data_IF_867924714101
#
_entry.id   IF_867924714101
#
_cell.length_a   1.000
_cell.length_b   1.000
_cell.length_c   1.000
_cell.angle_alpha   90.00
_cell.angle_beta   90.00
_cell.angle_gamma   90.00
#
_symmetry.space_group_name_H-M   'P 1'
#
loop_
_entity.id
_entity.type
_entity.pdbx_description
1 polymer ?
#
# COMPACT_ATOMS: atom_id res chain seq x y z
N UNK A 1 10.40 7.72 -1.52
CA UNK A 1 11.67 8.69 -1.13
C UNK A 1 12.13 8.30 -2.07
N UNK A 2 11.96 9.51 -3.47
CA UNK A 2 12.59 9.67 -4.50
C UNK A 2 13.31 10.95 -4.93
N UNK A 3 13.77 11.38 -3.89
CA UNK A 3 15.16 12.29 -3.76
C UNK A 3 16.31 12.24 -4.26
N UNK A 4 16.87 10.73 -4.17
CA UNK A 4 18.40 10.27 -4.69
C UNK A 4 18.08 9.79 -6.30
N UNK A 5 17.98 10.56 -6.86
CA UNK A 5 17.98 10.01 -8.67
C UNK A 5 19.32 9.85 -8.50
N UNK A 6 20.29 10.44 -8.15
CA UNK A 6 21.41 9.94 -9.07
C UNK A 6 22.90 8.72 -8.74
N UNK A 7 22.19 8.15 -7.55
CA UNK A 7 23.07 6.88 -7.10
C UNK A 7 22.13 5.58 -6.76
N UNK A 8 22.01 4.63 -7.70
CA UNK A 8 21.17 3.32 -7.06
C UNK A 8 21.61 2.68 -6.11
N UNK A 9 22.79 2.72 -6.01
CA UNK A 9 23.94 1.76 -4.83
C UNK A 9 23.32 2.45 -3.78
N UNK A 10 23.13 4.11 -3.73
CA UNK A 10 23.20 4.54 -2.16
C UNK A 10 21.41 3.80 -1.83
N UNK A 11 20.82 3.44 -2.47
CA UNK A 11 19.70 2.83 -1.91
C UNK A 11 20.18 1.35 -1.13
N UNK A 12 20.88 0.94 -1.28
CA UNK A 12 21.74 -0.40 -0.70
C UNK A 12 22.14 -0.09 0.63
N UNK A 13 22.22 1.14 1.34
CA UNK A 13 23.01 1.86 2.26
C UNK A 13 21.84 1.31 3.55
N UNK A 14 22.41 0.39 4.56
CA UNK A 14 21.80 0.07 5.52
C UNK A 14 21.14 1.39 6.64
N UNK A 15 21.77 2.44 6.49
CA UNK A 15 20.74 3.55 6.83
C UNK A 15 20.09 4.01 6.01
N UNK A 16 19.43 3.73 4.93
CA UNK A 16 18.06 3.97 4.76
C UNK A 16 16.99 2.60 4.27
N UNK A 17 17.58 1.32 5.03
CA UNK A 17 16.34 0.37 5.66
C UNK A 17 15.70 1.09 6.79
N UNK A 18 14.21 0.77 6.47
CA UNK A 18 13.35 1.56 7.49
C UNK A 18 13.80 3.18 7.72
N UNK A 19 14.22 3.91 6.69
CA UNK A 19 14.31 5.20 7.08
C UNK A 19 12.97 5.94 7.30
N UNK A 20 12.67 6.80 7.93
CA UNK A 20 11.80 7.18 8.50
C UNK A 20 11.59 8.72 7.56
N UNK A 21 9.95 9.15 7.08
CA UNK A 21 9.63 10.05 6.90
C UNK A 21 10.63 11.28 6.85
N UNK A 22 10.58 12.15 5.81
CA UNK A 22 11.46 13.76 6.02
C UNK A 22 10.52 14.32 6.15
N UNK A 23 10.73 15.39 6.53
CA UNK A 23 9.89 16.85 6.39
C UNK A 23 8.90 17.07 5.83
N UNK A 24 9.33 17.00 4.23
CA UNK A 24 8.58 17.15 2.78
C UNK A 24 8.08 15.95 2.78
N UNK A 25 8.02 14.80 3.58
CA UNK A 25 7.53 13.07 3.44
C UNK A 25 6.02 13.61 4.75
N UNK A 26 6.53 14.25 6.03
CA UNK A 26 4.95 14.41 6.57
C UNK A 26 4.25 15.28 5.97
N UNK A 27 4.62 16.56 5.21
CA UNK A 27 3.63 17.34 4.74
C UNK A 27 3.01 16.96 3.60
N UNK A 28 3.46 15.83 2.95
CA UNK A 28 3.14 14.87 1.90
C UNK A 28 1.15 14.27 2.23
N UNK A 29 1.59 13.62 3.50
CA UNK A 29 0.73 13.00 4.57
C UNK A 29 -0.11 14.17 4.74
N UNK A 30 0.16 14.92 5.33
CA UNK A 30 -1.02 15.87 5.90
C UNK A 30 -1.61 16.56 4.53
N UNK A 31 -1.31 16.73 3.58
CA UNK A 31 -1.68 17.36 2.52
C UNK A 31 -2.71 16.20 1.86
N UNK A 32 -2.35 14.82 1.86
CA UNK A 32 -2.75 13.44 1.36
C UNK A 32 -4.33 13.63 2.42
N UNK A 33 -4.17 13.59 3.72
CA UNK A 33 -5.14 13.69 4.60
C UNK A 33 -6.48 14.77 4.06
N UNK A 34 -5.64 15.72 4.36
CA UNK A 34 -6.73 17.15 3.82
C UNK A 34 -7.62 16.73 3.03
N UNK A 35 -6.96 16.36 1.60
CA UNK A 35 -8.26 15.49 0.69
C UNK A 35 -8.72 14.71 0.71
N UNK A 36 -8.32 13.70 1.42
CA UNK A 36 -9.05 12.65 1.80
C UNK A 36 -10.45 12.63 3.18
N UNK A 37 -10.53 13.68 3.96
CA UNK A 37 -11.26 14.54 4.86
C UNK A 37 -11.97 14.95 3.72
N UNK A 38 -11.77 15.77 2.99
CA UNK A 38 -12.70 16.99 1.77
C UNK A 38 -13.36 16.13 0.86
N UNK A 39 -13.01 15.11 0.57
CA UNK A 39 -13.93 13.87 -0.26
C UNK A 39 -14.23 13.44 0.00
N UNK A 40 -14.61 12.86 1.57
CA UNK A 40 -15.26 12.23 2.25
C UNK A 40 -14.82 10.63 2.28
N UNK A 41 -14.16 10.29 2.04
CA UNK A 41 -13.17 8.92 1.42
C UNK A 41 -12.82 8.57 2.55
N UNK A 42 -12.34 9.31 3.51
CA UNK A 42 -11.53 8.60 4.81
C UNK A 42 -12.46 8.31 5.99
N UNK A 43 -13.72 8.63 5.68
CA UNK A 43 -15.35 8.45 6.49
C UNK A 43 -15.50 6.72 5.83
N UNK A 44 -15.31 6.46 4.72
CA UNK A 44 -15.61 5.01 4.37
C UNK A 44 -14.83 4.21 4.05
N UNK A 45 -13.34 4.41 4.48
CA UNK A 45 -12.45 3.50 4.91
C UNK A 45 -12.81 2.44 5.88
N UNK A 46 -13.05 1.19 5.98
CA UNK A 46 -13.32 0.20 7.01
C UNK A 46 -11.84 -0.13 7.37
N UNK A 47 -11.01 -0.41 6.65
CA UNK A 47 -10.10 -1.20 6.88
C UNK A 47 -8.77 -0.46 5.95
N UNK A 48 -7.49 -0.02 6.91
CA UNK A 48 -5.98 0.34 6.37
C UNK A 48 -5.22 -1.21 6.71
N UNK A 49 -5.16 -1.61 5.29
CA UNK A 49 -4.00 -2.49 5.00
C UNK A 49 -2.60 -1.75 5.14
N UNK A 50 -1.48 -1.81 6.00
CA UNK A 50 0.08 -1.49 5.62
C UNK A 50 1.05 -1.99 5.50
N UNK A 51 2.46 -2.01 5.12
CA UNK A 51 3.45 -3.24 5.97
C UNK A 51 4.08 -1.80 6.90
N UNK A 52 4.40 -2.88 7.26
CA UNK A 52 5.44 -2.30 8.76
C UNK A 52 6.59 -0.83 8.39
N UNK A 53 6.85 -1.14 6.91
CA UNK A 53 7.38 0.12 6.57
C UNK A 53 7.25 1.32 5.91
N UNK A 54 5.73 1.24 5.99
CA UNK A 54 4.85 2.47 5.64
C UNK A 54 3.93 2.57 6.45
N UNK A 55 4.34 2.36 7.83
CA UNK A 55 3.82 2.68 9.22
C UNK A 55 3.04 4.30 9.50
N UNK A 56 4.49 5.00 9.17
CA UNK A 56 4.40 6.44 9.58
C UNK A 56 3.20 6.87 8.58
N UNK A 57 3.24 6.60 7.25
CA UNK A 57 2.15 7.17 6.34
C UNK A 57 0.65 6.65 6.30
N UNK A 58 0.45 5.32 6.96
CA UNK A 58 -0.68 4.98 7.18
C UNK A 58 -0.95 5.75 8.17
N UNK A 59 -0.52 5.62 9.68
CA UNK A 59 -1.16 6.24 11.01
C UNK A 59 -1.12 7.71 10.88
N UNK A 60 -0.07 8.27 9.63
CA UNK A 60 -0.16 10.07 9.62
C UNK A 60 -1.55 10.45 8.64
N UNK A 61 -2.08 9.00 7.98
CA UNK A 61 -3.27 9.38 6.75
C UNK A 61 -4.37 9.06 7.53
N UNK A 62 -4.56 8.23 7.98
CA UNK A 62 -5.73 7.45 8.71
C UNK A 62 -6.10 7.29 9.55
N UNK A 63 -5.02 7.20 10.98
CA UNK A 63 -4.86 7.12 12.29
C UNK A 63 -5.22 8.14 13.19
N UNK A 64 -5.26 9.15 12.89
CA UNK A 64 -5.75 10.52 13.92
C UNK A 64 -7.34 10.35 13.76
N UNK A 65 -8.00 10.27 15.37
CA UNK A 65 -8.90 10.78 15.39
C UNK A 65 -9.26 12.02 15.34
N UNK A 66 -10.36 12.84 14.29
CA UNK A 66 -10.54 14.19 14.16
C UNK A 66 -11.94 14.46 15.55
N UNK A 67 -11.06 14.55 16.07
CA UNK A 67 -11.12 15.72 17.40
C UNK A 67 -12.79 16.15 17.53
N UNK A 68 -12.76 16.92 16.31
CA UNK A 68 -13.73 18.20 15.40
C UNK A 68 -14.56 17.69 14.74
N UNK A 69 -14.37 16.34 14.25
CA UNK A 69 -15.62 15.96 13.62
C UNK A 69 -16.51 14.71 14.05
N UNK A 70 -16.98 14.12 15.01
CA UNK A 70 -17.13 13.00 15.82
C UNK A 70 -17.26 12.00 14.91
N UNK A 71 -16.22 11.65 14.63
CA UNK A 71 -15.87 10.36 13.42
C UNK A 71 -15.85 9.04 14.58
N UNK A 72 -16.92 8.59 14.97
CA UNK A 72 -16.80 7.47 16.29
C UNK A 72 -16.18 6.01 15.62
N UNK A 73 -15.10 6.28 14.44
CA UNK A 73 -14.72 5.04 14.15
C UNK A 73 -13.69 5.75 13.63
N UNK A 74 -12.18 5.72 14.11
CA UNK A 74 -10.78 5.23 12.43
C UNK A 74 -11.12 4.12 12.28
N UNK A 75 -10.59 3.96 11.39
CA UNK A 75 -10.60 2.44 10.59
C UNK A 75 -9.77 1.96 10.93
N UNK A 76 -9.51 0.25 11.45
CA UNK A 76 -8.55 -0.43 11.89
C UNK A 76 -7.30 -0.53 11.08
N UNK A 77 -6.18 -0.07 11.59
CA UNK A 77 -4.94 -0.51 10.71
C UNK A 77 -4.79 -1.85 11.37
N UNK A 78 -4.18 -2.64 10.12
CA UNK A 78 -3.54 -3.82 10.20
C UNK A 78 -2.09 -3.79 9.23
N UNK A 79 -1.57 -4.16 9.96
CA UNK A 79 0.15 -4.23 9.27
C UNK A 79 0.11 -5.59 9.15
N UNK A 80 0.33 -6.04 7.39
CA UNK A 80 0.45 -7.00 7.39
C UNK A 80 1.57 -7.07 6.46
N UNK A 81 2.08 -8.50 6.19
CA UNK A 81 3.69 -8.41 5.28
C UNK A 81 3.42 -8.34 3.51
N UNK A 82 2.32 -7.53 3.39
CA UNK A 82 2.30 -7.27 1.60
C UNK A 82 3.05 -6.34 1.35
N UNK A 83 3.95 -5.87 2.27
CA UNK A 83 5.41 -5.28 1.42
C UNK A 83 6.54 -5.30 1.78
N UNK A 84 6.94 -6.59 2.49
CA UNK A 84 8.58 -6.67 2.39
C UNK A 84 7.92 -8.38 2.55
N UNK A 85 9.59 -9.20 1.59
CA UNK A 85 9.81 -10.22 1.36
C UNK A 85 9.06 -11.45 1.81
N UNK A 86 8.24 -11.60 3.03
CA UNK A 86 7.49 -12.23 3.17
C UNK A 86 6.34 -12.72 4.00
N UNK A 87 5.89 -14.68 4.17
CA UNK A 87 4.66 -15.05 4.45
C UNK A 87 3.74 -14.36 5.19
N UNK A 88 2.19 -14.51 4.71
CA UNK A 88 1.35 -14.03 5.17
C UNK A 88 0.31 -15.20 6.30
N UNK A 89 1.10 -16.00 6.89
CA UNK A 89 1.08 -16.78 7.44
C UNK A 89 1.62 -17.26 8.94
N UNK A 90 3.00 -16.23 9.41
CA UNK A 90 4.19 -16.58 10.29
C UNK A 90 3.98 -15.41 10.67
N UNK A 91 4.61 -15.44 12.06
CA UNK A 91 5.18 -13.90 12.72
C UNK A 91 6.97 -14.66 12.58
N UNK A 92 7.46 -15.50 12.10
CA UNK A 92 8.43 -16.15 11.50
C UNK A 92 8.70 -15.67 10.05
N UNK A 93 9.87 -14.20 9.71
CA UNK A 93 10.50 -13.89 8.61
C UNK A 93 11.59 -14.83 8.39
N UNK A 94 11.26 -15.96 7.72
CA UNK A 94 11.57 -17.25 6.95
C UNK A 94 12.17 -17.33 5.54
N UNK A 95 11.46 -16.17 5.23
CA UNK A 95 11.78 -15.24 3.26
C UNK A 95 13.33 -14.16 3.13
N UNK A 96 13.43 -13.95 4.50
CA UNK A 96 14.01 -12.77 4.10
C UNK A 96 15.98 -13.11 4.29
N UNK A 97 16.50 -12.52 3.03
CA UNK A 97 17.67 -12.90 2.47
C UNK A 97 18.55 -11.49 2.51
N UNK A 98 19.43 -11.31 3.01
CA UNK A 98 19.64 -9.73 3.26
C UNK A 98 20.52 -9.18 1.29
N UNK A 99 20.97 -10.52 0.80
CA UNK A 99 21.54 -10.54 -0.58
C UNK A 99 20.92 -10.75 -1.67
N UNK A 100 19.65 -11.20 -1.53
CA UNK A 100 19.07 -11.66 -2.68
C UNK A 100 17.79 -10.57 -2.65
N UNK A 101 17.68 -10.20 -3.91
CA UNK A 101 16.40 -9.19 -4.73
C UNK A 101 15.26 -10.52 -4.91
N UNK A 102 14.13 -10.12 -4.10
CA UNK A 102 12.66 -10.88 -5.01
C UNK A 102 12.56 -10.91 -6.40
N UNK A 103 12.31 -11.63 -7.07
CA UNK A 103 11.99 -12.31 -8.18
C UNK A 103 10.80 -12.00 -8.62
N UNK A 104 10.44 -11.36 -9.52
CA UNK A 104 9.10 -10.51 -10.11
C UNK A 104 8.30 -11.73 -10.12
N UNK A 105 8.04 -13.28 -10.00
CA UNK A 105 7.48 -14.13 -9.99
C UNK A 105 6.75 -14.12 -8.42
N UNK A 106 7.88 -14.11 -7.44
CA UNK A 106 7.65 -14.15 -6.12
C UNK A 106 6.75 -12.95 -5.49
N UNK A 107 7.27 -12.06 -6.27
CA UNK A 107 6.20 -10.63 -6.18
C UNK A 107 4.97 -10.61 -6.66
N UNK A 108 4.55 -11.79 -7.69
CA UNK A 108 3.29 -11.64 -7.96
C UNK A 108 2.90 -12.94 -7.31
N UNK A 109 3.22 -13.82 -7.03
CA UNK A 109 3.01 -15.16 -5.80
C UNK A 109 2.03 -14.66 -4.88
N UNK A 110 2.98 -13.58 -3.84
CA UNK A 110 2.86 -13.31 -2.60
C UNK A 110 1.54 -12.03 -3.48
N UNK A 111 1.51 -11.20 -4.15
CA UNK A 111 0.45 -10.05 -4.51
C UNK A 111 -0.92 -11.48 -4.86
N UNK A 112 -1.01 -12.36 -5.26
CA UNK A 112 -1.90 -12.99 -5.81
C UNK A 112 -2.47 -13.46 -3.78
N UNK A 113 -1.73 -14.11 -3.08
CA UNK A 113 -1.91 -14.82 -2.22
C UNK A 113 -3.01 -13.25 -0.94
N UNK A 114 -2.19 -12.71 -1.22
CA UNK A 114 -2.23 -10.90 -0.49
C UNK A 114 -3.81 -10.58 -1.25
N UNK A 115 -4.57 -10.87 -2.57
CA UNK A 115 -5.60 -11.01 -3.11
C UNK A 115 -6.59 -11.86 -2.64
N UNK A 116 -6.45 -13.23 -2.73
CA UNK A 116 -7.21 -14.51 -2.05
C UNK A 116 -7.45 -13.91 -0.37
N UNK A 117 -6.28 -13.33 0.43
CA UNK A 117 -6.75 -13.37 1.90
C UNK A 117 -7.87 -11.88 1.30
N UNK A 118 -7.57 -10.60 0.66
CA UNK A 118 -8.10 -9.15 0.55
C UNK A 118 -9.55 -10.14 0.25
N UNK A 119 -9.89 -10.70 -0.97
CA UNK A 119 -11.43 -11.30 -1.07
C UNK A 119 -12.19 -11.80 -0.36
N UNK A 120 -11.14 -12.53 1.12
CA UNK A 120 -12.39 -13.27 2.23
C UNK A 120 -12.62 -11.85 3.24
N UNK A 121 -12.14 -11.22 3.32
CA UNK A 121 -12.43 -9.76 3.93
C UNK A 121 -13.90 -8.97 3.82
N UNK A 122 -15.14 -9.16 4.90
CA UNK A 122 -16.39 -8.77 5.03
C UNK A 122 -16.30 -6.93 4.95
N UNK A 123 -14.78 -6.33 4.79
CA UNK A 123 -15.28 -4.60 4.68
C UNK A 123 -14.93 -4.39 3.41
N UNK A 124 -15.54 -3.19 3.17
CA UNK A 124 -16.17 -2.94 1.35
C UNK A 124 -15.28 -2.11 0.78
N UNK A 125 -14.50 -1.06 2.06
CA UNK A 125 -13.80 -0.61 1.50
C UNK A 125 -12.53 -0.12 2.29
N UNK A 126 -11.51 -0.98 1.58
CA UNK A 126 -10.20 -1.25 2.16
C UNK A 126 -9.05 -0.26 1.61
N UNK A 127 -8.54 0.58 2.46
CA UNK A 127 -7.32 1.43 2.08
C UNK A 127 -5.82 0.47 1.71
N UNK A 128 -5.43 0.75 1.05
CA UNK A 128 -4.38 -0.40 1.02
C UNK A 128 -2.31 0.87 1.02
N UNK A 129 -1.81 0.42 2.05
CA UNK A 129 -0.93 1.67 1.96
C UNK A 129 0.55 0.86 1.70
N UNK A 130 1.26 1.32 0.57
CA UNK A 130 2.32 0.39 0.64
C UNK A 130 3.62 1.39 -0.45
N UNK A 131 4.68 0.41 -0.65
CA UNK A 131 5.38 0.94 -1.87
C UNK A 131 4.93 0.91 -2.77
N UNK A 132 5.16 2.02 -3.83
CA UNK A 132 4.38 2.57 -5.24
C UNK A 132 5.12 1.57 -6.46
N UNK A 133 5.97 0.53 -6.50
CA UNK A 133 6.34 -0.62 -7.23
C UNK A 133 5.80 -2.12 -6.47
N UNK A 134 5.39 -1.88 -5.26
CA UNK A 134 4.84 -3.18 -4.99
C UNK A 134 3.30 -2.72 -5.39
N UNK A 135 2.79 -2.22 -5.24
CA UNK A 135 1.42 -1.74 -5.35
C UNK A 135 1.09 -1.54 -7.00
N UNK A 136 2.41 -0.86 -7.89
CA UNK A 136 2.45 -1.09 -9.46
C UNK A 136 2.37 -2.88 -9.80
N UNK A 137 3.23 -4.00 -9.15
CA UNK A 137 3.38 -5.35 -9.63
C UNK A 137 1.84 -5.78 -9.18
N UNK A 138 1.21 -5.50 -8.04
CA UNK A 138 -0.08 -5.90 -7.39
C UNK A 138 -1.09 -5.79 -8.60
N UNK A 139 -1.28 -4.63 -8.76
CA UNK A 139 -2.25 -3.87 -9.85
C UNK A 139 -2.20 -4.73 -11.08
N UNK A 140 -0.85 -4.80 -11.50
CA UNK A 140 -0.69 -5.62 -12.76
C UNK A 140 -1.17 -7.05 -12.56
N UNK A 141 -1.08 -7.76 -11.59
CA UNK A 141 -2.25 -9.17 -11.46
C UNK A 141 -3.15 -8.80 -11.84
N UNK A 142 -3.92 -7.88 -11.00
CA UNK A 142 -5.56 -7.53 -10.68
C UNK A 142 -5.79 -7.37 -12.01
N UNK A 143 -5.25 -6.35 -12.82
CA UNK A 143 -5.52 -5.91 -14.45
C UNK A 143 -5.43 -6.72 -15.42
N UNK A 144 -5.18 -8.15 -14.81
CA UNK A 144 -4.54 -9.15 -16.07
C UNK A 144 -5.92 -9.32 -17.08
N UNK A 145 -7.05 -9.43 -16.47
CA UNK A 145 -8.06 -10.25 -17.32
C UNK A 145 -9.10 -8.45 -17.58
N UNK A 146 -8.31 -7.12 -17.73
CA UNK A 146 -8.86 -5.72 -18.12
C UNK A 146 -7.78 -5.92 -19.40
N UNK A 147 -8.96 -4.75 -20.10
CA UNK A 147 -8.45 -3.99 -21.20
C UNK A 147 -7.10 -3.50 -21.11
N UNK A 148 -6.49 -3.41 -22.50
CA UNK A 148 -4.77 -3.17 -22.19
C UNK A 148 -4.68 -1.55 -22.00
N UNK A 149 -5.86 -0.83 -22.42
CA UNK A 149 -5.73 0.72 -21.72
C UNK A 149 -6.31 0.75 -20.33
N UNK A 150 -6.98 -0.12 -19.78
CA UNK A 150 -7.17 -0.01 -18.03
C UNK A 150 -5.79 -0.42 -17.49
N UNK A 151 -5.13 -1.43 -17.89
CA UNK A 151 -4.18 -2.49 -17.32
C UNK A 151 -3.31 -1.02 -17.02
N UNK A 152 -2.82 -0.49 -18.51
CA UNK A 152 -1.65 0.37 -18.53
C UNK A 152 -1.95 1.78 -17.67
N UNK A 153 -3.45 2.23 -17.63
CA UNK A 153 -3.51 3.08 -16.57
C UNK A 153 -3.04 3.07 -14.88
N UNK A 154 -3.56 2.16 -14.85
CA UNK A 154 -3.45 1.51 -13.56
C UNK A 154 -1.90 0.88 -13.00
N UNK A 155 -1.40 0.71 -14.20
CA UNK A 155 0.18 0.35 -13.56
C UNK A 155 1.01 1.22 -13.89
N UNK A 156 0.51 2.57 -13.73
CA UNK A 156 1.57 3.81 -14.20
C UNK A 156 2.25 3.79 -12.64
N UNK A 157 3.49 4.60 -12.66
CA UNK A 157 4.24 4.68 -11.81
C UNK A 157 3.23 5.54 -10.49
N UNK A 158 3.40 5.02 -9.27
CA UNK A 158 3.23 6.10 -8.11
C UNK A 158 4.31 6.86 -7.69
N UNK A 159 3.28 8.21 -7.92
CA UNK A 159 3.72 9.09 -6.94
C UNK A 159 4.04 9.19 -5.11
N UNK A 160 4.68 9.81 -4.61
CA UNK A 160 4.40 9.58 -3.00
C UNK A 160 3.26 10.26 -2.54
N UNK A 161 2.43 9.46 -1.94
CA UNK A 161 1.18 9.57 -1.27
C UNK A 161 0.56 10.07 -2.52
N UNK A 162 0.19 9.16 -3.52
CA UNK A 162 -0.86 9.04 -4.56
C UNK A 162 -2.03 8.41 -4.03
N UNK A 163 -3.07 8.51 -4.50
CA UNK A 163 -4.44 7.77 -4.02
C UNK A 163 -4.63 7.16 -5.58
N UNK A 164 -4.87 5.80 -5.41
CA UNK A 164 -6.01 5.44 -6.75
C UNK A 164 -7.01 4.34 -6.39
N UNK A 165 -8.11 4.79 -6.46
CA UNK A 165 -9.07 3.99 -6.19
C UNK A 165 -9.66 3.24 -7.41
N UNK A 166 -9.69 1.54 -6.89
CA UNK A 166 -10.21 0.28 -7.55
C UNK A 166 -10.98 0.19 -7.14
N UNK A 167 -12.19 -0.12 -8.24
CA UNK A 167 -13.24 -0.81 -8.21
C UNK A 167 -13.36 -2.68 -8.40
N UNK A 168 -13.23 -3.48 -7.54
CA UNK A 168 -12.99 -4.77 -7.83
C UNK A 168 -14.67 -5.29 -7.94
N UNK A 169 -14.73 -6.40 -8.87
CA UNK A 169 -16.35 -6.75 -9.49
C UNK A 169 -16.07 -7.83 -9.35
N UNK A 170 -17.16 -8.80 -8.04
CA UNK A 170 -17.05 -9.67 -8.41
C UNK A 170 -17.22 -10.92 -9.63
N UNK A 171 -16.91 -11.39 -10.56
CA UNK A 171 -17.46 -11.78 -11.71
C UNK A 171 -18.28 -13.44 -11.65
N UNK A 172 -18.76 -13.79 -10.71
CA UNK A 172 -19.65 -14.32 -9.93
C UNK A 172 -21.04 -14.69 -11.24
N UNK A 173 -21.05 -16.28 -11.55
CA UNK A 173 -21.68 -16.54 -12.55
C UNK A 173 -22.77 -15.82 -13.24
N UNK A 174 -22.43 -15.34 -14.44
CA UNK A 174 -23.18 -15.42 -15.36
C UNK A 174 -23.77 -16.85 -15.72
#
# INVERSE_FOLDING_TARGET
MHNLEKDRNALLSPHLFDAPLTDHGHQQVENLRERLVSSGLLKRVELVVTSPLTMQTAVGVFGNEDKLQNIACSPSIVALEVARDCNIESEEDNLWRPDVRESKEEIFARGLEFMKWLWKRPEKEVAVVSHGMVLRHMLYVFANDCDDSVRHELCKRFTNCEIRTVVIVDKGLV
#
